data_IF_425773991143
#
_entry.id   IF_425773991143
#
_cell.length_a   1.000
_cell.length_b   1.000
_cell.length_c   1.000
_cell.angle_alpha   90.00
_cell.angle_beta   90.00
_cell.angle_gamma   90.00
#
_symmetry.space_group_name_H-M   'P 1'
#
loop_
_entity.id
_entity.type
_entity.pdbx_description
1 polymer ?
#
# COMPACT_ATOMS: atom_id res chain seq x y z
N UNK A 1 3.80 -9.10 -11.60
CA UNK A 1 3.87 -9.68 -10.70
C UNK A 1 2.31 -8.98 -9.06
N UNK A 2 1.54 -9.11 -9.46
CA UNK A 2 0.42 -8.12 -8.43
C UNK A 2 0.59 -8.36 -6.98
N UNK A 3 1.19 -8.53 -6.54
CA UNK A 3 1.92 -9.45 -5.38
C UNK A 3 1.17 -7.95 -4.00
N UNK A 4 1.20 -7.81 -2.94
CA UNK A 4 1.62 -7.01 -1.64
C UNK A 4 2.69 -7.63 -1.60
N UNK A 5 3.29 -6.64 -0.15
CA UNK A 5 4.55 -7.49 0.59
C UNK A 5 3.61 -7.40 2.20
N UNK A 6 4.33 -8.56 2.65
CA UNK A 6 3.69 -8.38 4.23
C UNK A 6 5.08 -8.10 5.20
N UNK A 7 4.82 -7.58 6.15
CA UNK A 7 5.94 -7.75 7.15
C UNK A 7 5.59 -9.19 8.26
N UNK A 8 7.00 -9.36 8.22
CA UNK A 8 7.24 -11.20 9.13
C UNK A 8 6.97 -10.48 10.60
N UNK A 9 7.29 -11.60 11.60
CA UNK A 9 7.97 -11.45 12.70
C UNK A 9 9.15 -10.94 12.93
N UNK A 10 10.24 -11.32 12.38
CA UNK A 10 11.52 -10.18 12.09
C UNK A 10 10.97 -8.68 11.93
N UNK A 11 10.67 -8.46 10.90
CA UNK A 11 10.16 -6.67 10.77
C UNK A 11 9.15 -6.15 11.80
N UNK A 12 8.40 -7.23 12.80
CA UNK A 12 7.24 -6.96 14.05
C UNK A 12 8.36 -6.41 14.96
N UNK A 13 9.38 -6.86 15.11
CA UNK A 13 10.01 -6.98 16.60
C UNK A 13 11.12 -5.94 16.38
N UNK A 14 11.24 -4.87 15.17
CA UNK A 14 11.63 -3.81 15.05
C UNK A 14 11.26 -2.68 15.45
N UNK A 15 11.92 -2.08 15.99
CA UNK A 15 11.43 -0.85 17.19
C UNK A 15 10.93 0.13 16.29
N UNK A 16 11.23 -0.18 14.77
CA UNK A 16 10.03 1.28 14.05
C UNK A 16 8.84 0.66 14.18
N UNK A 17 8.08 1.57 14.61
CA UNK A 17 6.05 1.42 14.91
C UNK A 17 5.84 1.35 13.36
N UNK A 18 6.32 2.04 12.21
CA UNK A 18 5.97 1.62 10.37
C UNK A 18 5.59 0.15 10.03
N UNK A 19 6.99 -0.10 10.35
CA UNK A 19 7.44 -2.23 9.81
C UNK A 19 6.26 -2.56 10.74
N UNK A 20 5.53 -2.28 11.90
CA UNK A 20 4.71 -3.23 12.24
C UNK A 20 3.39 -3.53 11.74
N UNK A 21 3.20 -4.65 11.30
CA UNK A 21 2.12 -5.41 10.83
C UNK A 21 1.83 -4.51 9.44
N UNK A 22 3.09 -3.81 8.56
CA UNK A 22 3.08 -3.46 7.11
C UNK A 22 1.97 -4.19 6.13
N UNK A 23 1.30 -3.83 5.69
CA UNK A 23 0.96 -3.91 3.77
C UNK A 23 1.18 -3.58 3.07
N UNK A 24 2.38 -3.77 2.18
CA UNK A 24 2.77 -2.47 1.45
C UNK A 24 2.55 -3.17 -0.41
N UNK A 25 2.30 -2.08 -1.14
CA UNK A 25 2.21 -2.00 -2.57
C UNK A 25 3.54 -1.79 -2.80
N UNK A 26 4.01 -3.03 -3.35
CA UNK A 26 5.42 -2.71 -4.29
C UNK A 26 5.27 -2.12 -5.76
N UNK A 27 6.33 -0.97 -6.01
CA UNK A 27 5.94 -0.18 -7.19
C UNK A 27 7.68 -0.64 -7.94
N UNK A 28 7.72 -1.60 -9.33
CA UNK A 28 9.01 -1.76 -9.56
C UNK A 28 9.54 -0.83 -10.81
N UNK A 29 10.51 0.12 -10.56
CA UNK A 29 10.68 0.81 -11.58
C UNK A 29 12.27 0.40 -12.08
N UNK A 30 12.79 1.00 -13.10
CA UNK A 30 14.12 1.10 -13.83
C UNK A 30 15.40 1.44 -13.02
N UNK A 31 15.07 1.91 -11.90
CA UNK A 31 15.90 2.27 -10.32
C UNK A 31 15.69 1.46 -9.23
N UNK A 32 15.15 0.57 -8.99
CA UNK A 32 14.85 -0.09 -8.09
C UNK A 32 13.31 -0.50 -7.61
N UNK A 33 12.80 -0.45 -6.75
CA UNK A 33 11.45 -0.79 -5.68
C UNK A 33 10.91 0.44 -5.27
N UNK A 34 9.71 1.24 -5.31
CA UNK A 34 9.26 2.15 -4.57
C UNK A 34 7.94 1.11 -3.99
N UNK A 35 8.01 1.83 -2.62
CA UNK A 35 6.50 0.97 -2.46
C UNK A 35 5.57 1.73 -1.45
N UNK A 36 4.24 1.47 -1.14
CA UNK A 36 3.36 2.38 -0.25
C UNK A 36 2.81 1.77 0.90
N UNK A 37 3.16 2.16 1.91
CA UNK A 37 2.29 1.47 2.91
C UNK A 37 0.80 1.20 2.96
N UNK A 38 -0.03 0.50 3.08
CA UNK A 38 -1.39 0.90 3.01
C UNK A 38 -2.08 1.23 4.22
N UNK A 39 -1.67 0.36 5.04
CA UNK A 39 -2.22 0.22 6.48
C UNK A 39 -1.76 1.34 7.29
N UNK A 40 -0.82 2.25 7.55
CA UNK A 40 -0.31 2.89 8.48
C UNK A 40 -1.39 4.16 8.28
N UNK A 41 -2.62 4.15 9.12
CA UNK A 41 -2.83 5.42 9.48
C UNK A 41 -2.49 6.55 9.74
N UNK A 42 -2.62 7.86 9.54
CA UNK A 42 -1.85 9.02 9.97
C UNK A 42 -2.55 9.33 11.45
N UNK A 43 -1.66 9.27 12.13
CA UNK A 43 -2.84 9.15 13.78
C UNK A 43 -2.82 11.02 14.37
N UNK A 44 -2.02 11.57 14.12
CA UNK A 44 -1.46 12.83 14.78
C UNK A 44 -1.63 14.10 13.90
N UNK A 45 -1.83 13.99 12.60
CA UNK A 45 -1.93 15.21 12.00
C UNK A 45 -3.51 15.67 12.17
N UNK A 46 -3.86 17.08 12.40
CA UNK A 46 -5.09 17.62 12.55
C UNK A 46 -5.81 17.37 10.93
N UNK A 47 -6.71 17.75 10.34
CA UNK A 47 -7.47 18.00 9.24
C UNK A 47 -6.47 19.01 8.78
N UNK A 48 -6.54 19.97 9.47
CA UNK A 48 -6.09 21.30 9.16
C UNK A 48 -4.77 21.24 8.72
N UNK A 49 -3.85 20.96 9.70
CA UNK A 49 -2.68 20.20 9.20
C UNK A 49 -2.21 19.96 7.96
N UNK A 50 -3.31 18.66 7.33
CA UNK A 50 -2.92 18.14 6.33
C UNK A 50 -3.38 18.67 5.15
N UNK A 51 -4.12 19.57 5.08
CA UNK A 51 -5.01 20.13 4.19
C UNK A 51 -4.03 21.82 3.58
N UNK A 52 -3.83 22.34 4.84
CA UNK A 52 -2.54 23.05 4.82
C UNK A 52 -1.30 22.91 4.36
N UNK A 53 -0.26 22.03 4.91
CA UNK A 53 0.80 21.59 4.06
C UNK A 53 0.85 21.11 3.29
N UNK A 54 0.21 20.05 2.65
CA UNK A 54 -0.23 19.28 1.47
C UNK A 54 -0.99 19.91 0.34
N UNK A 55 -2.12 20.72 0.78
CA UNK A 55 -3.12 21.67 -0.29
C UNK A 55 -4.05 20.02 -0.72
N UNK A 56 -4.12 19.04 0.15
CA UNK A 56 -5.07 17.90 -0.46
C UNK A 56 -6.64 18.30 -0.38
N UNK A 57 -6.99 19.48 -0.11
CA UNK A 57 -8.52 19.71 0.26
C UNK A 57 -8.98 18.79 1.36
N UNK A 58 -10.66 18.55 1.34
CA UNK A 58 -11.58 18.16 1.83
C UNK A 58 -11.03 16.52 2.10
N UNK A 59 -10.03 15.66 2.12
CA UNK A 59 -9.93 14.20 2.00
C UNK A 59 -10.17 13.75 3.47
N UNK A 60 -11.23 12.68 3.31
CA UNK A 60 -11.64 12.16 4.82
C UNK A 60 -10.11 11.65 5.67
N UNK A 61 -9.92 11.93 7.27
CA UNK A 61 -8.73 11.14 7.74
C UNK A 61 -8.64 9.90 7.24
N UNK A 62 -9.53 9.10 7.21
CA UNK A 62 -9.55 7.76 7.14
C UNK A 62 -9.35 6.86 5.66
N UNK A 63 -8.83 7.75 4.59
CA UNK A 63 -8.37 7.81 3.43
C UNK A 63 -6.93 8.33 3.74
N UNK A 64 -6.36 8.60 4.70
CA UNK A 64 -4.64 9.38 4.75
C UNK A 64 -3.93 8.22 5.05
N UNK A 65 -2.75 7.89 4.73
CA UNK A 65 -1.99 6.86 5.26
C UNK A 65 -0.69 7.93 5.06
N UNK A 66 0.45 6.96 6.01
CA UNK A 66 1.79 7.20 6.34
C UNK A 66 2.48 6.02 5.33
N UNK A 67 2.80 6.88 3.86
CA UNK A 67 2.99 5.34 2.60
C UNK A 67 4.29 4.58 2.90
N UNK A 68 5.42 5.80 4.02
CA UNK A 68 6.78 5.11 3.98
C UNK A 68 7.73 6.22 4.96
N UNK A 69 9.10 6.14 4.93
CA UNK A 69 9.63 7.27 5.40
C UNK A 69 10.66 8.08 5.32
N UNK A 70 10.42 7.79 3.47
CA UNK A 70 11.32 8.42 2.28
C UNK A 70 10.30 9.63 2.00
N UNK A 71 10.65 10.91 1.60
CA UNK A 71 10.05 12.06 1.35
C UNK A 71 8.59 12.12 2.03
N UNK A 72 8.15 12.27 3.47
CA UNK A 72 7.37 12.34 4.16
C UNK A 72 6.46 13.72 3.76
N UNK A 73 6.79 14.63 3.63
CA UNK A 73 6.60 15.53 3.16
C UNK A 73 5.65 15.88 1.54
N UNK A 74 5.59 14.91 0.94
CA UNK A 74 5.23 14.48 -0.70
C UNK A 74 3.64 13.69 -0.48
N UNK A 75 2.90 14.06 -0.97
CA UNK A 75 1.95 13.45 -1.38
C UNK A 75 1.68 12.89 -2.51
N UNK A 76 1.43 11.74 -2.30
CA UNK A 76 1.02 10.82 -3.62
C UNK A 76 -0.50 10.28 -3.67
N UNK A 77 -1.31 9.93 -4.45
CA UNK A 77 -2.56 9.04 -4.57
C UNK A 77 -2.40 7.45 -4.85
N UNK A 78 -2.75 6.74 -4.48
CA UNK A 78 -2.60 5.54 -4.83
C UNK A 78 -3.98 5.14 -5.20
N UNK A 79 -4.61 4.81 -6.34
CA UNK A 79 -6.00 4.38 -6.66
C UNK A 79 -6.45 3.25 -7.71
N UNK A 80 -7.63 3.25 -7.67
CA UNK A 80 -7.77 2.04 -8.51
C UNK A 80 -7.93 2.42 -9.83
N UNK A 81 -8.00 1.54 -10.99
CA UNK A 81 -7.68 1.56 -12.61
C UNK A 81 -9.31 2.13 -13.35
N UNK A 82 -10.41 2.06 -12.47
CA UNK A 82 -11.33 2.57 -12.94
C UNK A 82 -11.74 3.64 -13.39
N UNK A 83 -10.15 4.43 -13.25
CA UNK A 83 -9.81 6.04 -13.26
C UNK A 83 -8.71 6.32 -13.76
N UNK A 84 -8.47 7.32 -14.43
CA UNK A 84 -6.98 7.31 -15.32
C UNK A 84 -7.12 8.78 -15.04
N UNK A 85 -5.71 9.48 -15.39
CA UNK A 85 -4.83 10.96 -15.55
C UNK A 85 -3.96 10.38 -16.24
N UNK A 86 -3.17 11.46 -16.71
CA UNK A 86 -2.46 11.49 -18.15
C UNK A 86 -0.93 11.43 -17.16
N UNK A 87 -0.64 11.95 -16.00
CA UNK A 87 0.33 11.42 -14.74
C UNK A 87 -0.53 10.77 -13.93
N UNK A 88 -1.10 9.10 -14.63
CA UNK A 88 -1.24 8.10 -13.41
C UNK A 88 0.30 7.61 -14.79
N UNK A 89 0.66 6.97 -12.92
CA UNK A 89 1.44 5.68 -13.09
C UNK A 89 0.58 4.54 -12.70
N UNK A 90 0.79 3.68 -13.69
CA UNK A 90 0.14 2.32 -13.82
C UNK A 90 0.96 1.54 -12.81
N UNK A 91 0.85 0.66 -11.78
CA UNK A 91 1.97 -0.46 -11.12
C UNK A 91 1.13 -1.47 -11.10
N UNK A 92 0.10 -1.98 -11.12
CA UNK A 92 -0.52 -3.53 -11.74
C UNK A 92 -1.97 -3.35 -12.65
N UNK A 93 -2.45 -4.49 -12.28
CA UNK A 93 -4.32 -5.02 -12.78
C UNK A 93 -5.07 -4.02 -12.32
N UNK A 94 -4.50 -4.22 -11.14
CA UNK A 94 -5.85 -3.10 -9.69
C UNK A 94 -5.30 -1.96 -9.39
N UNK A 95 -3.82 -0.85 -8.95
CA UNK A 95 -4.08 0.03 -9.05
C UNK A 95 -2.68 0.69 -10.04
N UNK A 96 -3.03 2.18 -9.76
CA UNK A 96 -1.94 2.69 -10.35
C UNK A 96 -2.11 4.32 -9.44
N UNK A 97 -0.75 5.28 -9.69
CA UNK A 97 -0.34 6.23 -8.47
C UNK A 97 -0.11 7.44 -9.61
N UNK A 98 -0.41 8.75 -9.12
CA UNK A 98 -0.47 10.05 -9.38
C UNK A 98 0.02 10.75 -8.35
N UNK A 99 0.97 11.47 -8.72
CA UNK A 99 1.29 12.87 -7.85
C UNK A 99 0.66 14.05 -8.58
N UNK A 100 -0.87 13.72 -9.10
CA UNK A 100 -1.11 15.12 -9.17
C UNK A 100 -2.57 15.20 -8.29
N UNK A 101 -2.35 16.69 -8.09
CA UNK A 101 -3.83 16.79 -6.95
C UNK A 101 -5.21 16.45 -7.88
N UNK A 102 -5.13 16.77 -8.97
CA UNK A 102 -6.40 16.52 -10.16
C UNK A 102 -7.26 15.49 -9.65
N UNK A 103 -6.65 14.18 -8.84
CA UNK A 103 -7.33 13.09 -8.23
C UNK A 103 -8.03 13.54 -7.04
N UNK A 104 -8.03 14.24 -6.50
CA UNK A 104 -8.56 14.63 -5.00
C UNK A 104 -10.16 15.65 -5.43
N UNK A 105 -9.62 16.30 -6.36
CA UNK A 105 -10.75 17.19 -6.90
C UNK A 105 -11.49 16.34 -7.85
N UNK A 106 -11.55 15.14 -8.58
CA UNK A 106 -12.34 14.30 -9.36
C UNK A 106 -12.79 13.41 -8.28
N UNK A 107 -12.14 13.43 -7.08
CA UNK A 107 -12.86 12.52 -5.86
C UNK A 107 -13.86 13.05 -5.23
N UNK A 108 -13.82 14.85 -4.98
CA UNK A 108 -14.96 15.54 -4.71
C UNK A 108 -15.62 15.60 -5.26
N UNK A 109 -15.53 15.88 -6.71
CA UNK A 109 -17.07 16.20 -7.52
C UNK A 109 -17.70 14.67 -7.87
N UNK A 110 -17.45 13.31 -7.35
CA UNK A 110 -17.83 12.14 -8.07
C UNK A 110 -17.24 11.83 -8.70
N UNK A 111 -16.12 12.12 -9.58
CA UNK A 111 -16.21 11.51 -10.74
C UNK A 111 -14.79 11.06 -11.03
N UNK A 112 -13.92 10.84 -9.57
CA UNK A 112 -12.84 10.37 -9.25
C UNK A 112 -12.83 9.14 -9.06
N UNK A 113 -11.49 8.16 -8.71
CA UNK A 113 -11.58 6.38 -8.55
C UNK A 113 -12.62 6.48 -7.75
N UNK A 114 -13.43 5.09 -7.79
CA UNK A 114 -14.08 4.52 -6.19
C UNK A 114 -13.84 3.90 -5.49
N UNK A 115 -11.91 3.41 -5.75
CA UNK A 115 -11.38 3.43 -4.60
C UNK A 115 -9.72 4.46 -4.55
N UNK A 116 -9.61 4.91 -3.10
CA UNK A 116 -7.91 5.43 -3.51
C UNK A 116 -7.49 6.06 -2.11
N UNK A 117 -6.47 5.98 -1.92
CA UNK A 117 -5.87 5.94 -0.69
C UNK A 117 -4.45 7.36 -0.88
N UNK A 118 -4.67 8.48 0.05
CA UNK A 118 -3.70 9.22 0.03
C UNK A 118 -2.48 8.89 0.60
N UNK A 119 -1.30 8.58 0.59
CA UNK A 119 -0.34 8.58 0.87
C UNK A 119 1.27 9.63 1.38
N UNK A 120 1.62 9.51 2.29
CA UNK A 120 2.62 10.29 2.96
C UNK A 120 4.18 9.87 2.70
N UNK A 121 4.53 10.44 1.63
CA UNK A 121 5.83 9.44 1.88
C UNK A 121 5.91 8.17 0.79
N UNK A 122 6.83 7.63 0.85
CA UNK A 122 6.77 6.01 0.52
C UNK A 122 8.50 5.34 1.01
N UNK A 123 8.12 4.08 0.88
CA UNK A 123 9.12 3.01 0.56
C UNK A 123 10.26 3.35 -0.54
N UNK A 124 11.10 2.69 -0.25
CA UNK A 124 12.30 2.43 -1.48
C UNK A 124 13.58 1.38 -1.48
N UNK A 125 13.97 0.65 -2.11
CA UNK A 125 14.88 -0.41 -2.09
C UNK A 125 15.01 -0.16 -3.39
N UNK A 126 17.08 0.02 -3.18
CA UNK A 126 17.63 -0.54 -4.24
C UNK A 126 17.18 -1.48 -5.10
N UNK A 127 17.37 -1.51 -6.15
CA UNK A 127 17.85 -3.12 -7.22
C UNK A 127 17.73 -4.20 -6.47
N UNK A 128 17.09 -4.86 -6.56
CA UNK A 128 17.96 -6.76 -6.10
C UNK A 128 17.22 -6.74 -4.51
N UNK A 129 17.72 -5.29 -4.19
CA UNK A 129 17.30 -5.10 -2.66
C UNK A 129 16.09 -5.75 -1.74
N UNK A 130 14.91 -5.82 -2.25
CA UNK A 130 13.50 -6.06 -2.22
C UNK A 130 13.68 -7.73 -2.00
N UNK A 131 14.19 -8.47 -3.22
CA UNK A 131 14.09 -9.68 -3.68
C UNK A 131 15.47 -9.82 -2.43
N UNK A 132 16.29 -9.50 -2.09
CA UNK A 132 17.15 -10.40 -1.28
C UNK A 132 16.51 -10.45 0.01
N UNK A 133 15.97 -9.56 0.39
CA UNK A 133 15.26 -9.21 1.72
C UNK A 133 14.01 -10.07 1.90
N UNK A 134 12.99 -10.44 1.08
CA UNK A 134 12.29 -11.34 0.62
C UNK A 134 12.66 -12.62 0.80
N UNK A 135 13.96 -13.02 0.62
CA UNK A 135 14.83 -14.34 0.51
C UNK A 135 15.10 -14.44 1.77
N UNK A 136 15.89 -13.74 2.40
CA UNK A 136 15.86 -13.49 3.86
C UNK A 136 14.77 -14.07 5.04
N UNK A 137 13.72 -13.87 4.40
CA UNK A 137 12.37 -13.69 5.55
C UNK A 137 12.12 -12.12 5.75
N UNK A 138 12.78 -11.30 5.88
CA UNK A 138 12.13 -9.98 6.37
C UNK A 138 10.89 -9.70 5.78
N UNK A 139 10.39 -10.08 4.60
CA UNK A 139 9.38 -9.91 4.68
C UNK A 139 8.55 -10.70 3.58
N UNK A 140 7.50 -11.25 3.41
CA UNK A 140 6.45 -12.41 2.53
C UNK A 140 5.79 -11.44 1.55
N UNK A 141 5.81 -12.43 0.44
CA UNK A 141 4.56 -11.74 -0.35
C UNK A 141 3.34 -12.36 -0.37
N UNK A 142 2.15 -11.65 -0.80
CA UNK A 142 0.91 -12.13 -0.44
C UNK A 142 0.45 -11.60 -2.00
N UNK A 143 -1.20 -12.51 -2.60
CA UNK A 143 -1.61 -12.44 -3.33
C UNK A 143 -2.53 -10.83 -2.85
N UNK A 144 -2.80 -9.96 -4.41
CA UNK A 144 -3.33 -8.96 -4.21
C UNK A 144 -5.10 -9.09 -4.05
N UNK A 145 -5.47 -8.38 -2.90
CA UNK A 145 -7.00 -8.66 -2.53
C UNK A 145 -7.46 -7.52 -2.25
N UNK A 146 -9.05 -6.72 -2.94
CA UNK A 146 -9.45 -6.21 -2.59
C UNK A 146 -9.67 -5.61 -1.22
N UNK A 147 -9.30 -6.24 0.00
CA UNK A 147 -9.28 -5.51 1.27
C UNK A 147 -8.13 -4.37 1.87
N UNK A 148 -7.15 -4.82 0.31
CA UNK A 148 -6.27 -3.93 0.46
C UNK A 148 -6.90 -2.25 0.67
N UNK A 149 -7.67 -2.28 -0.40
CA UNK A 149 -8.27 -0.23 -0.08
C UNK A 149 -9.09 -0.43 0.65
N UNK A 150 -9.57 -1.04 2.08
CA UNK A 150 -10.10 -1.16 3.34
C UNK A 150 -9.21 -0.04 4.06
N UNK A 151 -10.43 0.80 4.58
CA UNK A 151 -9.53 1.51 5.86
C UNK A 151 -9.95 0.83 7.25
N UNK A 152 -8.98 0.70 8.24
CA UNK A 152 -9.21 -0.29 8.99
C UNK A 152 -8.64 0.93 9.83
N UNK A 153 -8.86 1.00 11.39
CA UNK A 153 -8.85 1.88 12.64
C UNK A 153 -7.50 1.29 12.68
N UNK A 154 -7.04 0.15 12.82
CA UNK A 154 -6.22 -0.65 13.19
C UNK A 154 -4.92 -1.36 11.88
N UNK A 155 -3.95 -1.28 11.52
CA UNK A 155 -3.01 -1.70 11.24
C UNK A 155 -2.64 -3.11 10.82
N UNK A 156 -2.72 -3.93 12.42
CA UNK A 156 -2.54 -5.40 12.69
C UNK A 156 -4.24 -5.94 11.91
N UNK A 157 -5.35 -5.20 11.74
CA UNK A 157 -6.25 -5.71 11.12
C UNK A 157 -6.40 -6.30 9.81
N UNK A 158 -5.98 -5.09 8.96
CA UNK A 158 -5.67 -5.72 7.53
C UNK A 158 -4.32 -6.35 7.31
N UNK A 159 -3.22 -6.28 8.17
CA UNK A 159 -1.96 -7.60 8.33
C UNK A 159 -2.37 -8.72 8.59
N UNK A 160 -3.48 -9.29 9.49
CA UNK A 160 -3.86 -10.63 9.60
C UNK A 160 -4.78 -10.97 8.63
N UNK A 161 -5.32 -9.45 7.66
CA UNK A 161 -6.47 -10.34 6.86
C UNK A 161 -5.27 -11.42 5.60
N UNK A 162 -4.46 -10.16 5.74
CA UNK A 162 -3.37 -10.54 4.74
C UNK A 162 -2.81 -11.77 4.60
N UNK A 163 -1.95 -12.25 5.81
CA UNK A 163 -2.13 -13.23 6.52
C UNK A 163 -2.83 -14.35 6.26
N UNK A 164 -3.87 -14.33 6.57
CA UNK A 164 -4.75 -15.23 6.06
C UNK A 164 -5.25 -16.23 5.48
N UNK A 165 -5.36 -14.83 4.41
CA UNK A 165 -5.76 -15.17 3.00
C UNK A 165 -4.29 -15.73 2.23
N UNK A 166 -3.44 -15.48 2.38
CA UNK A 166 -2.08 -16.19 2.30
C UNK A 166 -2.16 -17.84 2.47
N UNK A 167 -2.26 -17.97 3.64
CA UNK A 167 -2.33 -18.91 4.27
C UNK A 167 -3.57 -20.09 3.55
N UNK A 168 -4.35 -19.61 3.43
CA UNK A 168 -5.53 -20.71 2.91
C UNK A 168 -5.38 -20.60 1.19
N UNK A 169 -4.25 -19.64 0.88
CA UNK A 169 -3.81 -19.81 -1.05
C UNK A 169 -3.15 -20.81 -0.62
N UNK A 170 -2.13 -20.99 0.08
CA UNK A 170 -1.07 -22.11 0.32
C UNK A 170 -1.85 -23.35 0.57
N UNK A 171 -2.19 -23.53 1.34
CA UNK A 171 -3.23 -24.56 1.68
C UNK A 171 -4.11 -25.23 0.62
N UNK A 172 -4.41 -24.90 -0.09
CA UNK A 172 -5.24 -24.92 -1.41
C UNK A 172 -4.69 -25.23 -2.61
N UNK A 173 -3.46 -24.91 -2.24
CA UNK A 173 -2.71 -25.27 -3.80
C UNK A 173 -1.63 -26.44 -3.14
N UNK A 174 -1.98 -26.58 -2.05
CA UNK A 174 -1.13 -28.59 -1.45
C UNK A 174 -2.22 -28.88 -1.78
N UNK A 175 -3.47 -28.90 -1.39
CA UNK A 175 -4.40 -29.70 -1.26
C UNK A 175 -4.77 -30.35 -3.08
N UNK A 176 -4.38 -29.37 -3.92
CA UNK A 176 -4.62 -29.75 -5.17
C UNK A 176 -3.90 -30.08 -6.13
N UNK A 177 -2.44 -29.97 -5.60
CA UNK A 177 -1.21 -31.03 -5.55
C UNK A 177 -1.33 -32.28 -4.98
N UNK A 178 -2.46 -32.77 -4.40
CA UNK A 178 -2.49 -34.23 -3.73
C UNK A 178 -3.26 -34.62 -4.56
N UNK A 179 -4.51 -34.16 -5.28
CA UNK A 179 -6.09 -34.73 -5.68
C UNK A 179 -5.39 -35.24 -7.13
N UNK A 180 -3.51 -34.68 -7.61
CA UNK A 180 -3.63 -34.96 -9.24
C UNK A 180 -2.81 -36.10 -9.51
N UNK A 181 -2.73 -37.17 -7.86
CA UNK A 181 -1.73 -38.06 -7.89
C UNK A 181 -2.43 -39.43 -8.42
#
# INVERSE_FOLDING_TARGET
MDDLIISTQRTNLTQHELWRHAVIMPWHTDHGTMGFVMNQPVANLTHDSITTSYDVGRVPRTRIFCGGPQHTERCTVLHSRDWSHQDSRIINDHCAITFNRDVITACREGKGPRHYKVMLGWCQWEDGQLDAEIVRGVWHTTPWSHTAWASYKSSAKMWRRMVESKAQVTANNFLNSLGTA
#
